data_IF_399720742645
#
_entry.id   IF_399720742645
#
_cell.length_a   1.000
_cell.length_b   1.000
_cell.length_c   1.000
_cell.angle_alpha   90.00
_cell.angle_beta   90.00
_cell.angle_gamma   90.00
#
_symmetry.space_group_name_H-M   'P 1'
#
loop_
_entity.id
_entity.type
_entity.pdbx_description
1 polymer ?
#
# COMPACT_ATOMS: atom_id res chain seq x y z
N UNK A 1 17.87 1.26 -13.97
CA UNK A 1 18.17 0.29 -12.86
C UNK A 1 18.24 -0.56 -13.03
N UNK A 2 19.31 -1.32 -12.41
CA UNK A 2 19.19 -2.98 -12.86
C UNK A 2 18.83 -3.81 -11.60
N UNK A 3 17.68 -4.93 -11.59
CA UNK A 3 16.63 -5.12 -10.89
C UNK A 3 17.99 -6.14 -10.06
N UNK A 4 17.91 -6.14 -8.40
CA UNK A 4 18.14 -6.90 -7.71
C UNK A 4 17.99 -8.15 -8.32
N UNK A 5 18.64 -9.45 -8.07
CA UNK A 5 18.41 -10.49 -8.44
C UNK A 5 17.70 -11.15 -7.34
N UNK A 6 18.17 -10.45 -6.26
CA UNK A 6 16.71 -11.24 -4.87
C UNK A 6 15.39 -10.95 -5.40
N UNK A 7 14.80 -10.52 -6.33
CA UNK A 7 13.88 -9.79 -6.75
C UNK A 7 13.36 -10.47 -7.79
N UNK A 8 14.28 -11.05 -8.75
CA UNK A 8 13.51 -12.03 -9.58
C UNK A 8 13.29 -13.38 -9.35
N UNK A 9 12.15 -13.29 -9.27
CA UNK A 9 11.22 -14.61 -9.25
C UNK A 9 10.40 -14.92 -10.43
N UNK A 10 10.95 -14.92 -11.99
CA UNK A 10 10.98 -15.15 -12.79
C UNK A 10 9.33 -14.71 -13.08
N UNK A 11 8.88 -13.40 -12.68
CA UNK A 11 7.71 -13.39 -12.67
C UNK A 11 7.64 -11.89 -14.01
N UNK A 12 8.98 -11.19 -14.15
CA UNK A 12 8.75 -10.54 -14.92
C UNK A 12 10.82 -10.12 -15.15
N UNK A 13 11.00 -10.59 -16.64
CA UNK A 13 12.02 -10.65 -16.94
C UNK A 13 12.86 -9.50 -16.93
N UNK A 14 14.11 -9.57 -16.75
CA UNK A 14 15.17 -8.20 -16.88
C UNK A 14 15.21 -7.33 -18.06
N UNK A 15 15.19 -7.70 -19.22
CA UNK A 15 14.40 -6.66 -20.10
C UNK A 15 13.24 -5.77 -19.22
N UNK A 16 12.04 -5.79 -18.97
CA UNK A 16 10.76 -5.69 -18.95
C UNK A 16 11.28 -4.77 -17.61
N UNK A 17 11.93 -5.67 -16.07
CA UNK A 17 12.22 -4.48 -15.68
C UNK A 17 12.57 -2.58 -15.45
N UNK A 18 13.24 -2.53 -16.68
CA UNK A 18 14.24 -1.82 -17.01
C UNK A 18 12.65 -0.97 -17.66
N UNK A 19 11.98 -1.23 -18.13
CA UNK A 19 10.36 -1.08 -18.77
C UNK A 19 9.71 -0.53 -17.79
N UNK A 20 9.32 -1.30 -16.82
CA UNK A 20 8.30 -1.23 -16.38
C UNK A 20 8.26 -0.94 -14.92
N UNK A 21 9.93 -0.91 -14.19
CA UNK A 21 9.61 -0.42 -12.98
C UNK A 21 10.56 0.97 -13.25
N UNK A 22 9.56 2.15 -12.77
CA UNK A 22 10.19 3.26 -12.74
C UNK A 22 11.08 3.84 -11.37
N UNK A 23 10.79 5.35 -10.97
CA UNK A 23 11.66 5.72 -9.84
C UNK A 23 10.94 4.88 -8.66
N UNK A 24 11.97 4.49 -7.57
CA UNK A 24 11.82 3.95 -6.29
C UNK A 24 10.99 5.22 -5.17
N UNK A 25 9.58 4.84 -4.80
CA UNK A 25 9.00 5.14 -3.91
C UNK A 25 9.44 5.53 -2.27
N UNK A 26 9.78 4.04 -2.09
CA UNK A 26 9.87 4.04 -0.62
C UNK A 26 10.19 2.22 -0.45
N UNK A 27 11.24 2.18 0.55
CA UNK A 27 11.15 0.54 0.84
C UNK A 27 10.60 0.39 2.77
N UNK A 28 9.73 -0.91 2.68
CA UNK A 28 10.00 -1.29 4.13
C UNK A 28 10.79 -2.33 4.83
N UNK A 29 10.24 -3.22 5.67
CA UNK A 29 11.18 -4.65 5.85
C UNK A 29 10.98 -5.27 5.16
N UNK A 30 9.92 -5.45 4.38
CA UNK A 30 9.63 -6.62 3.11
C UNK A 30 9.16 -6.33 1.88
N UNK A 31 8.86 -5.22 1.75
CA UNK A 31 8.81 -4.79 0.03
C UNK A 31 9.32 -3.50 -0.30
N UNK A 32 9.40 -3.55 -1.41
CA UNK A 32 10.18 -1.87 -2.36
C UNK A 32 8.80 -1.69 -2.90
N UNK A 33 8.76 -0.42 -2.88
CA UNK A 33 7.72 0.39 -3.96
C UNK A 33 8.42 1.32 -4.99
N UNK A 34 7.54 0.94 -6.32
CA UNK A 34 8.22 1.81 -7.22
C UNK A 34 7.12 2.31 -7.95
N UNK A 35 7.02 3.45 -9.08
CA UNK A 35 6.39 3.71 -9.65
C UNK A 35 5.97 2.43 -10.90
N UNK A 36 5.01 2.70 -11.58
CA UNK A 36 4.49 1.25 -12.40
C UNK A 36 5.06 2.57 -13.70
N UNK A 37 5.76 2.27 -14.50
CA UNK A 37 5.77 3.00 -15.83
C UNK A 37 4.71 2.85 -16.85
N UNK A 38 4.49 1.59 -17.24
CA UNK A 38 3.69 1.58 -18.03
C UNK A 38 2.25 2.75 -18.11
N UNK A 39 1.80 2.76 -16.62
CA UNK A 39 0.97 3.86 -16.36
C UNK A 39 1.22 4.26 -14.81
N UNK A 40 1.86 5.74 -14.70
CA UNK A 40 2.31 5.78 -13.79
C UNK A 40 1.23 6.31 -12.63
N UNK A 41 0.51 5.99 -13.28
CA UNK A 41 -0.61 6.67 -11.60
C UNK A 41 -0.92 4.89 -10.77
N UNK A 42 -0.35 3.85 -10.83
CA UNK A 42 0.25 2.76 -10.61
C UNK A 42 1.52 3.25 -9.48
N UNK A 43 1.11 2.55 -8.67
CA UNK A 43 2.62 1.85 -8.04
C UNK A 43 2.95 0.30 -8.25
N UNK A 44 4.05 -0.15 -7.82
CA UNK A 44 4.46 -1.86 -7.53
C UNK A 44 4.77 -1.81 -6.64
N UNK A 45 4.33 -2.66 -5.73
CA UNK A 45 5.17 -2.96 -4.32
C UNK A 45 5.62 -4.58 -4.79
N UNK A 46 6.52 -4.74 -4.36
CA UNK A 46 7.72 -5.72 -4.88
C UNK A 46 8.03 -6.76 -3.30
N UNK A 47 7.40 -7.95 -3.32
CA UNK A 47 7.63 -8.78 -1.77
C UNK A 47 9.70 -9.07 -1.83
N UNK A 48 10.30 -8.51 -0.69
CA UNK A 48 11.87 -8.99 -1.01
C UNK A 48 11.90 -10.11 -0.45
N UNK A 49 10.83 -10.45 1.15
CA UNK A 49 10.94 -11.72 1.39
C UNK A 49 9.98 -12.93 1.21
N UNK A 50 10.42 -14.02 1.23
CA UNK A 50 9.78 -15.25 1.15
C UNK A 50 8.75 -15.54 2.46
N UNK A 51 7.68 -15.31 2.61
CA UNK A 51 7.12 -15.82 3.67
C UNK A 51 6.30 -14.58 4.06
N UNK A 52 6.52 -13.07 4.06
CA UNK A 52 5.59 -12.15 4.86
C UNK A 52 4.29 -12.07 4.18
N UNK A 53 3.80 -12.49 2.90
CA UNK A 53 2.55 -12.46 2.24
C UNK A 53 1.72 -10.70 2.39
N UNK A 54 2.38 -9.97 2.55
CA UNK A 54 1.92 -8.47 2.33
C UNK A 54 0.88 -8.09 1.37
N UNK A 55 1.47 -8.67 0.25
CA UNK A 55 0.89 -8.20 -0.68
C UNK A 55 -0.47 -9.20 -1.14
N UNK A 56 0.01 -10.74 -0.44
CA UNK A 56 -1.75 -11.31 -0.91
C UNK A 56 -2.78 -10.86 0.32
N UNK A 57 -2.28 -10.41 1.68
CA UNK A 57 -3.08 -9.65 2.38
C UNK A 57 -3.75 -8.17 2.14
N UNK A 58 -3.05 -7.35 1.29
CA UNK A 58 -3.77 -6.42 0.61
C UNK A 58 -4.64 -6.62 -0.62
N UNK A 59 -4.48 -7.67 -1.28
CA UNK A 59 -5.54 -7.71 -2.08
C UNK A 59 -6.82 -8.68 -1.60
N UNK A 60 -6.41 -9.59 -0.97
CA UNK A 60 -7.43 -10.33 0.02
C UNK A 60 -8.51 -9.02 1.00
N UNK A 61 -8.00 -8.02 1.03
CA UNK A 61 -8.12 -7.08 2.17
C UNK A 61 -8.89 -6.23 1.13
N UNK A 62 -8.49 -5.82 -0.04
CA UNK A 62 -9.05 -4.98 -1.44
C UNK A 62 -10.16 -5.93 -1.58
N UNK A 63 -10.74 -7.08 -1.93
CA UNK A 63 -11.63 -7.80 -2.35
C UNK A 63 -12.98 -7.75 -1.89
N UNK A 64 -12.40 -7.80 -0.22
CA UNK A 64 -13.84 -8.07 0.64
C UNK A 64 -14.08 -6.82 0.92
N UNK A 65 -13.44 -5.44 0.74
CA UNK A 65 -13.95 -4.11 1.36
C UNK A 65 -14.36 -3.39 -0.70
N UNK A 66 -14.03 -3.78 -1.37
CA UNK A 66 -13.70 -2.65 -2.70
C UNK A 66 -15.22 -2.46 -3.29
N UNK A 67 -16.40 -2.92 -2.64
CA UNK A 67 -18.11 -3.01 -3.14
C UNK A 67 -18.78 -2.71 -1.34
N UNK A 68 -17.97 -2.02 -0.78
CA UNK A 68 -18.33 -1.49 0.55
C UNK A 68 -18.19 0.32 1.24
N UNK A 69 -18.63 0.74 1.52
CA UNK A 69 -19.10 1.99 2.23
C UNK A 69 -17.36 2.09 2.67
N UNK A 70 -16.39 1.39 2.73
CA UNK A 70 -15.42 1.24 3.67
C UNK A 70 -14.30 1.56 2.28
N UNK A 71 -14.24 1.11 1.99
CA UNK A 71 -13.56 1.44 0.16
C UNK A 71 -12.75 2.25 0.27
N UNK A 72 -13.35 3.27 -0.12
CA UNK A 72 -13.06 5.08 0.36
C UNK A 72 -11.87 5.44 0.94
N UNK A 73 -11.32 4.85 1.98
CA UNK A 73 -10.48 4.90 3.17
C UNK A 73 -9.28 3.73 2.70
N UNK A 74 -8.82 3.02 1.45
CA UNK A 74 -8.50 2.27 1.24
C UNK A 74 -7.69 3.06 -0.57
N UNK A 75 -6.49 2.83 -1.06
CA UNK A 75 -6.04 2.98 -2.31
C UNK A 75 -6.28 1.90 -2.78
N UNK A 76 -7.12 1.84 -3.92
CA UNK A 76 -7.74 0.55 -4.40
C UNK A 76 -6.34 -0.19 -5.08
N UNK A 77 -6.22 -1.92 -5.34
CA UNK A 77 -5.52 -2.85 -5.37
C UNK A 77 -5.82 -3.24 -7.14
N UNK A 78 -5.06 -3.21 -7.87
CA UNK A 78 -6.01 -3.51 -9.44
C UNK A 78 -5.59 -4.58 -9.45
N UNK A 79 -3.80 -5.18 -9.53
CA UNK A 79 -3.54 -6.90 -9.81
C UNK A 79 -2.39 -6.82 -8.77
N UNK A 80 -2.92 -8.25 -8.75
CA UNK A 80 -1.26 -9.29 -8.33
C UNK A 80 -0.72 -10.32 -9.32
N UNK A 81 0.37 -10.60 -8.58
CA UNK A 81 0.95 -11.82 -10.16
C UNK A 81 2.19 -12.45 -9.14
N UNK A 82 2.88 -13.14 -9.96
CA UNK A 82 3.67 -13.74 -9.02
C UNK A 82 3.60 -14.80 -7.71
N UNK A 83 2.72 -14.49 -7.88
CA UNK A 83 2.28 -15.65 -6.24
C UNK A 83 2.24 -14.53 -5.39
N UNK A 84 1.93 -13.66 -5.51
CA UNK A 84 1.90 -12.21 -4.50
C UNK A 84 3.33 -11.83 -4.08
N UNK A 85 4.52 -11.75 -5.07
CA UNK A 85 5.46 -11.10 -5.22
C UNK A 85 5.44 -9.85 -5.33
N UNK A 86 4.38 -9.57 -6.49
CA UNK A 86 4.37 -8.06 -7.43
C UNK A 86 2.95 -7.61 -7.12
N UNK A 87 2.36 -6.45 -6.97
CA UNK A 87 1.33 -6.19 -6.41
C UNK A 87 0.66 -4.60 -7.53
N UNK A 88 -0.23 -4.15 -7.74
CA UNK A 88 -0.20 -2.87 -8.54
C UNK A 88 -1.15 -2.44 -7.62
N UNK A 89 -1.37 -1.20 -7.37
CA UNK A 89 -2.08 -0.56 -6.49
C UNK A 89 -2.18 1.09 -6.71
N UNK A 90 -3.29 1.75 -6.86
CA UNK A 90 -3.27 3.29 -7.03
C UNK A 90 -2.53 3.78 -6.47
N UNK A 91 -1.65 4.64 -7.07
CA UNK A 91 -0.60 6.11 -6.36
C UNK A 91 -1.16 6.59 -5.69
N UNK A 92 -0.89 7.19 -4.51
CA UNK A 92 -1.21 8.25 -3.91
C UNK A 92 -0.22 9.67 -3.67
N UNK A 93 -0.34 10.49 -3.39
CA UNK A 93 0.42 11.64 -3.43
C UNK A 93 0.82 11.83 -1.66
N UNK A 94 1.78 11.88 -1.27
CA UNK A 94 2.11 12.60 0.16
C UNK A 94 1.34 13.03 0.64
N UNK A 95 1.02 12.78 2.52
CA UNK A 95 0.18 13.75 3.12
C UNK A 95 1.13 14.35 3.60
N UNK A 96 0.66 16.73 3.44
CA UNK A 96 1.25 17.13 4.36
C UNK A 96 0.85 16.78 6.10
N UNK A 97 1.64 17.49 7.07
CA UNK A 97 1.24 17.13 8.43
C UNK A 97 -0.77 17.74 8.80
N UNK A 98 -0.66 18.89 7.78
CA UNK A 98 -1.74 19.81 7.96
C UNK A 98 -2.99 18.79 7.27
N UNK A 99 -3.00 17.88 6.72
CA UNK A 99 -3.77 17.20 6.20
C UNK A 99 -4.38 16.11 6.76
N UNK A 100 -3.09 15.74 7.70
CA UNK A 100 -3.73 14.58 8.35
C UNK A 100 -5.24 14.51 8.75
N UNK A 101 -5.90 13.46 9.08
CA UNK A 101 -7.32 13.73 9.67
C UNK A 101 -6.66 13.41 11.37
N UNK A 102 -8.24 14.08 11.87
CA UNK A 102 -7.93 14.14 13.01
C UNK A 102 -8.80 12.74 14.10
N UNK A 103 -9.42 12.07 12.84
CA UNK A 103 -10.44 11.03 13.31
C UNK A 103 -10.30 9.87 12.14
N UNK A 104 -10.24 8.74 12.79
CA UNK A 104 -9.74 7.54 11.66
C UNK A 104 -11.00 5.87 12.59
N UNK A 105 -11.30 5.26 11.12
CA UNK A 105 -12.43 4.76 11.33
C UNK A 105 -11.51 3.60 12.22
N UNK A 106 -12.13 2.74 13.61
CA UNK A 106 -11.60 1.66 14.32
C UNK A 106 -10.72 0.79 14.09
N UNK A 107 -11.16 0.28 12.98
CA UNK A 107 -10.45 -0.67 12.24
C UNK A 107 -8.86 -0.48 12.03
N UNK A 108 -8.37 0.91 11.68
CA UNK A 108 -7.09 1.84 11.40
C UNK A 108 -6.43 0.83 12.62
N UNK A 109 -5.16 -0.14 12.83
CA UNK A 109 -4.52 -0.23 14.07
C UNK A 109 -3.20 0.17 14.04
N UNK A 110 -2.44 0.62 12.86
CA UNK A 110 -1.16 0.93 12.44
C UNK A 110 -1.85 2.25 12.06
N UNK A 111 -1.16 3.46 13.18
CA UNK A 111 -1.56 4.90 12.45
C UNK A 111 -0.08 5.64 12.13
N UNK A 112 0.38 4.95 11.61
CA UNK A 112 1.77 5.28 11.15
C UNK A 112 1.25 6.24 9.98
N UNK A 113 2.01 7.70 9.84
CA UNK A 113 1.82 8.75 8.75
C UNK A 113 1.60 8.23 7.06
N UNK A 114 2.73 7.51 7.66
CA UNK A 114 3.79 6.90 6.23
C UNK A 114 2.32 5.90 5.52
N UNK A 115 1.64 5.31 6.07
CA UNK A 115 0.97 4.49 5.78
C UNK A 115 -0.46 4.97 4.64
N UNK A 116 -0.27 6.21 4.91
CA UNK A 116 -1.82 6.97 4.37
C UNK A 116 -1.26 7.72 3.06
N UNK A 117 -2.21 8.23 2.42
CA UNK A 117 -1.65 9.37 1.50
C UNK A 117 -3.05 9.82 0.15
N UNK A 118 -2.60 10.75 0.03
CA UNK A 118 -3.87 11.53 -1.16
C UNK A 118 -4.42 10.89 -2.39
N UNK A 119 -5.60 10.98 -2.74
CA UNK A 119 -5.81 10.07 -3.84
C UNK A 119 -7.27 10.23 -4.08
N UNK A 120 -6.98 11.71 -5.60
CA UNK A 120 -8.75 12.48 -5.55
C UNK A 120 -8.96 12.80 -4.74
N UNK A 121 -8.04 13.87 -3.78
CA UNK A 121 -8.30 15.06 -2.50
C UNK A 121 -8.94 14.05 -1.00
N UNK A 122 -8.60 12.45 -1.39
CA UNK A 122 -9.25 11.95 -0.17
C UNK A 122 -7.83 11.29 1.12
N UNK A 123 -7.76 11.11 1.91
CA UNK A 123 -7.32 10.60 2.65
C UNK A 123 -7.43 9.11 2.05
N UNK A 124 -6.43 8.66 1.95
CA UNK A 124 -6.38 6.83 2.01
C UNK A 124 -5.53 6.05 2.43
N UNK A 125 -5.60 4.65 3.25
CA UNK A 125 -4.57 3.76 3.14
C UNK A 125 -3.91 3.16 2.22
N UNK A 126 -2.66 3.01 2.15
CA UNK A 126 -1.85 2.65 0.77
C UNK A 126 -1.15 1.60 1.27
N UNK A 127 -0.86 1.60 2.79
CA UNK A 127 0.00 0.35 3.53
C UNK A 127 -0.68 -0.55 4.00
N UNK A 128 -1.89 -1.44 4.01
CA UNK A 128 -2.40 -2.52 4.74
C UNK A 128 -2.64 -3.79 5.16
N UNK A 129 -1.17 -4.20 4.59
CA UNK A 129 -1.11 -5.16 4.26
C UNK A 129 -0.87 -6.12 5.84
N UNK A 130 -0.69 -5.11 6.85
CA UNK A 130 -0.36 -5.61 8.35
C UNK A 130 -1.88 -4.40 8.94
N UNK A 131 -2.99 -5.33 9.33
CA UNK A 131 -3.95 -4.73 10.15
C UNK A 131 -4.80 -5.98 10.40
N UNK A 132 -5.60 -5.64 11.68
CA UNK A 132 -6.72 -6.14 12.35
C UNK A 132 -8.48 -6.30 11.57
N UNK A 133 -8.63 -5.63 10.30
CA UNK A 133 -9.62 -5.64 9.81
C UNK A 133 -10.39 -6.59 9.67
N UNK A 134 -9.78 -7.70 9.49
CA UNK A 134 -10.44 -9.21 9.18
C UNK A 134 -10.85 -9.44 10.54
N UNK A 135 -10.09 -9.49 11.53
CA UNK A 135 -10.35 -9.50 12.92
C UNK A 135 -11.18 -9.09 13.41
N UNK A 136 -11.15 -7.67 13.59
CA UNK A 136 -11.70 -7.06 14.00
C UNK A 136 -13.16 -6.26 13.54
N UNK A 137 -13.30 -6.99 12.67
CA UNK A 137 -14.55 -6.40 12.02
C UNK A 137 -14.25 -5.19 11.37
N UNK A 138 -15.67 -4.41 10.34
CA UNK A 138 -15.49 -3.33 9.87
C UNK A 138 -16.68 -2.23 10.61
N UNK A 139 -15.99 -1.50 11.07
CA UNK A 139 -17.45 -0.58 11.53
C UNK A 139 -17.11 1.00 11.25
N UNK A 140 -18.03 1.65 11.46
CA UNK A 140 -18.27 3.10 10.49
C UNK A 140 -17.96 3.82 12.23
N UNK A 141 -17.41 3.10 12.97
CA UNK A 141 -16.89 4.28 14.47
C UNK A 141 -15.88 4.72 14.29
N UNK A 142 -15.96 6.00 14.67
CA UNK A 142 -14.56 6.51 14.24
C UNK A 142 -14.05 6.78 15.67
N UNK A 143 -12.48 7.08 15.85
CA UNK A 143 -12.24 7.13 17.00
C UNK A 143 -10.84 8.45 16.44
N UNK A 144 -10.50 9.43 17.48
CA UNK A 144 -9.38 10.05 17.77
C UNK A 144 -7.97 9.65 16.53
N UNK A 145 -7.26 9.82 15.88
CA UNK A 145 -5.99 9.04 15.53
C UNK A 145 -5.03 9.45 16.15
N UNK A 146 -4.23 8.45 16.67
CA UNK A 146 -2.86 8.37 17.04
C UNK A 146 -1.80 8.17 16.09
N UNK A 147 -1.15 9.55 15.56
CA UNK A 147 -0.22 9.61 15.08
C UNK A 147 0.98 9.34 14.85
N UNK A 148 1.12 7.99 15.92
CA UNK A 148 2.35 7.73 16.66
C UNK A 148 4.22 7.86 15.72
N UNK A 149 3.89 8.09 14.87
CA UNK A 149 5.42 8.57 13.78
C UNK A 149 5.28 9.60 13.19
N UNK A 150 4.64 10.83 14.18
CA UNK A 150 5.23 12.03 14.07
C UNK A 150 5.99 12.79 15.04
N UNK A 151 7.11 13.58 14.49
CA UNK A 151 8.15 13.86 15.68
C UNK A 151 7.41 14.59 16.60
N UNK A 152 7.98 14.57 17.91
CA UNK A 152 7.36 15.94 18.56
C UNK A 152 8.58 17.08 18.30
N UNK A 153 7.75 18.18 18.04
CA UNK A 153 8.60 19.43 17.71
C UNK A 153 8.79 19.68 19.53
#
# INVERSE_FOLDING_TARGET
>A
MAAPEEFFTGVLHEDLWEICIGEKLGEGMSRHVYVWEPDPTLVVKIETQRHHWYNIEEFNTWNVIEHTKHARWFAPVVAIAGGGSMLLQRRTQPLRRDELPAKLPTFFTDTKSKNFGLLNGQVVCHDYGIHMLRERGMSSRMINADWWDLEEE
#
